data_IF_073143202824
#
_entry.id   IF_073143202824
#
_cell.length_a   1.000
_cell.length_b   1.000
_cell.length_c   1.000
_cell.angle_alpha   90.00
_cell.angle_beta   90.00
_cell.angle_gamma   90.00
#
_symmetry.space_group_name_H-M   'P 1'
#
loop_
_entity.id
_entity.type
_entity.pdbx_description
1 polymer ?
#
# COMPACT_ATOMS: atom_id res chain seq x y z
N UNK A 1 -26.03 34.31 -6.05
CA UNK A 1 -25.87 33.50 -7.16
C UNK A 1 -24.94 32.05 -6.41
N UNK A 2 -26.08 31.18 -6.01
CA UNK A 2 -25.54 29.94 -6.07
C UNK A 2 -24.59 29.27 -6.12
N UNK A 3 -23.08 28.99 -6.29
CA UNK A 3 -22.28 27.80 -6.92
C UNK A 3 -22.66 26.43 -6.11
N UNK A 4 -23.02 26.12 -7.19
CA UNK A 4 -23.46 24.64 -6.38
C UNK A 4 -22.15 23.60 -6.80
N UNK A 5 -21.63 23.67 -5.97
CA UNK A 5 -20.33 22.45 -6.16
C UNK A 5 -20.94 21.05 -6.59
N UNK A 6 -20.32 20.68 -7.37
CA UNK A 6 -20.37 20.10 -8.40
C UNK A 6 -19.73 18.59 -7.48
N UNK A 7 -20.03 18.43 -6.65
CA UNK A 7 -19.84 17.09 -6.07
C UNK A 7 -19.66 15.57 -6.91
N UNK A 8 -18.23 15.43 -6.75
CA UNK A 8 -18.06 13.88 -7.71
C UNK A 8 -19.46 12.73 -7.48
N UNK A 9 -19.97 12.37 -8.17
CA UNK A 9 -21.02 11.62 -7.81
C UNK A 9 -20.84 10.35 -7.12
N UNK A 10 -19.25 9.89 -7.04
CA UNK A 10 -18.51 8.65 -6.56
C UNK A 10 -18.08 9.05 -5.09
N UNK A 11 -18.37 10.55 -4.44
CA UNK A 11 -18.02 11.32 -3.38
C UNK A 11 -18.93 11.74 -2.36
N UNK A 12 -20.13 11.80 -3.41
CA UNK A 12 -21.19 12.08 -2.45
C UNK A 12 -21.66 11.24 -1.14
N UNK A 13 -21.39 11.82 0.11
CA UNK A 13 -22.31 11.36 0.82
C UNK A 13 -23.57 10.97 0.64
N UNK A 14 -24.14 9.91 1.04
CA UNK A 14 -25.20 9.76 0.70
C UNK A 14 -25.46 10.30 1.66
N UNK A 15 -26.82 11.46 1.72
CA UNK A 15 -27.15 12.42 2.76
C UNK A 15 -28.72 11.34 3.02
N UNK A 16 -29.15 11.44 4.07
CA UNK A 16 -29.97 10.71 4.44
C UNK A 16 -31.67 11.06 3.81
N UNK A 17 -31.89 12.62 3.21
CA UNK A 17 -32.65 13.14 2.65
C UNK A 17 -32.27 12.43 0.27
N UNK A 18 -31.22 11.93 0.69
CA UNK A 18 -31.80 11.49 -0.90
C UNK A 18 -32.49 10.49 -0.73
N UNK A 19 -33.79 10.45 -1.76
CA UNK A 19 -34.63 9.42 -2.31
C UNK A 19 -34.06 8.17 -2.35
N UNK A 20 -34.35 6.99 -1.87
CA UNK A 20 -34.36 5.78 -2.89
C UNK A 20 -34.08 5.48 -3.91
N UNK A 21 -34.42 6.37 -4.90
CA UNK A 21 -34.29 6.37 -6.65
C UNK A 21 -32.74 6.76 -6.58
N UNK A 22 -32.50 7.86 -6.51
CA UNK A 22 -31.07 8.40 -6.32
C UNK A 22 -30.03 7.33 -5.23
N UNK A 23 -30.16 6.75 -4.18
CA UNK A 23 -29.15 5.88 -4.13
C UNK A 23 -29.18 4.82 -4.59
N UNK A 24 -30.53 3.91 -5.16
CA UNK A 24 -30.06 3.09 -6.06
C UNK A 24 -29.79 3.59 -7.21
N UNK A 25 -29.61 4.80 -8.71
CA UNK A 25 -29.09 5.10 -9.19
C UNK A 25 -27.30 5.24 -9.18
N UNK A 26 -27.22 5.85 -7.85
CA UNK A 26 -25.61 6.33 -7.98
C UNK A 26 -24.96 4.57 -7.69
N UNK A 27 -25.38 3.94 -6.70
CA UNK A 27 -24.73 2.56 -6.61
C UNK A 27 -24.79 1.41 -8.26
N UNK A 28 -25.53 1.93 -8.96
CA UNK A 28 -25.45 1.48 -10.48
C UNK A 28 -24.75 2.06 -11.01
N UNK A 29 -24.31 3.63 -11.30
CA UNK A 29 -23.25 4.24 -11.36
C UNK A 29 -21.57 3.45 -11.38
N UNK A 30 -21.63 3.63 -9.57
CA UNK A 30 -20.73 2.89 -9.37
C UNK A 30 -20.01 1.21 -9.70
N UNK A 31 -20.98 0.63 -9.60
CA UNK A 31 -20.61 -0.65 -10.05
C UNK A 31 -20.97 -0.82 -12.34
N UNK A 32 -21.24 -0.34 -12.35
CA UNK A 32 -20.76 0.48 -14.23
C UNK A 32 -19.10 0.80 -13.99
N UNK A 33 -18.91 2.02 -13.33
CA UNK A 33 -17.14 2.25 -13.11
C UNK A 33 -16.30 1.07 -12.78
N UNK A 34 -16.97 0.14 -11.48
CA UNK A 34 -16.18 -1.04 -11.40
C UNK A 34 -15.71 -2.03 -12.01
N UNK A 35 -16.81 -2.29 -12.70
CA UNK A 35 -16.47 -3.14 -13.94
C UNK A 35 -15.92 -2.64 -15.43
N UNK A 36 -15.97 -1.51 -15.80
CA UNK A 36 -15.00 -1.21 -16.57
C UNK A 36 -13.51 -0.59 -16.16
N UNK A 37 -13.14 -0.23 -14.88
CA UNK A 37 -11.99 -0.14 -14.54
C UNK A 37 -11.51 -1.42 -14.36
N UNK A 38 -11.94 -2.42 -14.19
CA UNK A 38 -10.99 -3.81 -14.43
C UNK A 38 -10.70 -4.61 -15.81
N UNK A 39 -11.38 -3.54 -17.01
CA UNK A 39 -10.86 -4.43 -18.22
C UNK A 39 -10.42 -2.84 -19.27
N UNK A 40 -9.40 -3.76 -20.16
CA UNK A 40 -9.10 -2.85 -21.13
C UNK A 40 -9.79 -2.72 -22.03
N UNK A 41 -10.32 -3.81 -22.33
CA UNK A 41 -11.66 -3.63 -23.70
C UNK A 41 -12.81 -2.55 -23.66
N UNK A 42 -13.06 -2.42 -24.55
CA UNK A 42 -14.41 -1.19 -24.31
C UNK A 42 -15.40 -2.08 -24.21
N UNK A 43 -17.11 -1.75 -24.28
CA UNK A 43 -18.02 -2.74 -23.61
C UNK A 43 -19.33 -2.38 -24.71
N UNK A 44 -20.27 -2.38 -24.84
CA UNK A 44 -21.02 -2.05 -25.84
C UNK A 44 -22.30 -2.22 -24.87
N UNK A 45 -23.40 -1.32 -24.97
CA UNK A 45 -24.13 -0.79 -24.21
C UNK A 45 -24.93 -2.23 -23.43
N UNK A 46 -25.33 -3.74 -24.03
CA UNK A 46 -25.55 -4.73 -23.72
C UNK A 46 -25.09 -5.51 -22.82
N UNK A 47 -23.94 -5.53 -23.20
CA UNK A 47 -22.51 -6.62 -22.46
C UNK A 47 -22.49 -5.70 -21.21
N UNK A 48 -22.65 -4.40 -21.07
CA UNK A 48 -22.36 -3.45 -19.81
C UNK A 48 -23.74 -4.32 -18.73
N UNK A 49 -24.96 -4.24 -19.19
CA UNK A 49 -26.02 -4.54 -18.83
C UNK A 49 -26.25 -5.78 -18.03
N UNK A 50 -25.51 -6.49 -19.11
CA UNK A 50 -25.03 -7.69 -18.49
C UNK A 50 -24.39 -8.39 -17.19
N UNK A 51 -23.46 -7.53 -17.54
CA UNK A 51 -22.18 -7.59 -15.96
C UNK A 51 -22.39 -6.56 -14.63
N UNK A 52 -23.89 -5.74 -15.12
CA UNK A 52 -24.36 -4.91 -14.08
C UNK A 52 -25.68 -5.63 -13.77
N UNK A 53 -25.96 -6.69 -14.57
CA UNK A 53 -27.57 -7.12 -14.06
C UNK A 53 -28.37 -6.07 -13.87
N UNK A 54 -28.54 -5.31 -14.73
CA UNK A 54 -29.48 -4.27 -15.07
C UNK A 54 -30.24 -4.61 -16.40
N UNK A 55 -31.52 -3.85 -16.62
CA UNK A 55 -32.06 -4.04 -17.81
C UNK A 55 -31.12 -2.94 -18.70
N UNK A 56 -31.32 -3.30 -19.85
CA UNK A 56 -30.73 -2.61 -21.74
C UNK A 56 -31.25 -1.19 -21.46
N UNK A 57 -32.69 -0.83 -21.50
CA UNK A 57 -33.10 0.14 -21.56
C UNK A 57 -32.81 0.94 -19.81
N UNK A 58 -32.35 0.50 -18.99
CA UNK A 58 -31.29 1.38 -17.53
C UNK A 58 -30.39 1.81 -17.71
N UNK A 59 -29.33 0.79 -18.65
CA UNK A 59 -28.24 0.30 -18.50
C UNK A 59 -27.92 1.87 -19.35
N UNK A 60 -28.77 2.10 -20.86
CA UNK A 60 -28.76 2.96 -21.71
C UNK A 60 -29.17 4.35 -21.23
N UNK A 61 -29.52 4.59 -20.50
CA UNK A 61 -29.83 5.78 -19.35
C UNK A 61 -28.94 6.33 -18.97
N UNK A 62 -28.30 5.17 -17.55
CA UNK A 62 -26.90 5.20 -17.06
C UNK A 62 -25.56 6.00 -18.09
N UNK A 63 -25.70 4.75 -19.07
CA UNK A 63 -24.46 5.18 -19.93
C UNK A 63 -24.72 6.59 -20.77
N UNK A 64 -25.50 7.32 -20.93
CA UNK A 64 -25.51 8.14 -21.29
C UNK A 64 -25.07 9.20 -20.48
N UNK A 65 -25.50 9.38 -19.18
CA UNK A 65 -25.39 10.04 -17.84
C UNK A 65 -23.71 10.13 -17.49
N UNK A 66 -23.24 8.92 -18.06
CA UNK A 66 -21.70 8.85 -17.56
C UNK A 66 -20.95 9.69 -18.34
N UNK A 67 -21.36 9.50 -19.78
CA UNK A 67 -20.60 9.93 -21.21
C UNK A 67 -20.95 11.82 -20.91
N UNK A 68 -22.39 12.13 -20.79
CA UNK A 68 -22.41 13.35 -20.59
C UNK A 68 -21.73 13.89 -19.36
N UNK A 69 -21.47 13.13 -18.37
CA UNK A 69 -20.24 13.78 -17.45
C UNK A 69 -18.44 13.42 -17.29
N UNK A 70 -18.72 12.60 -18.48
CA UNK A 70 -17.45 12.80 -19.02
C UNK A 70 -16.68 11.62 -17.65
N UNK A 71 -17.64 10.88 -17.21
CA UNK A 71 -17.15 9.45 -16.81
C UNK A 71 -16.93 8.58 -17.67
N UNK A 72 -17.25 8.32 -18.80
CA UNK A 72 -17.44 7.47 -19.97
C UNK A 72 -17.06 7.96 -21.09
N UNK A 73 -16.39 7.39 -21.99
CA UNK A 73 -16.00 7.84 -23.41
C UNK A 73 -16.83 6.82 -24.14
N UNK A 74 -16.80 7.30 -25.63
CA UNK A 74 -17.30 6.15 -26.63
C UNK A 74 -16.32 6.17 -28.14
N UNK A 75 -15.77 4.60 -27.99
CA UNK A 75 -14.56 4.42 -28.62
C UNK A 75 -14.52 4.19 -30.33
N UNK A 76 -16.15 4.26 -30.67
CA UNK A 76 -16.70 4.29 -31.86
C UNK A 76 -16.86 3.07 -32.55
N UNK A 77 -16.96 2.44 -33.75
CA UNK A 77 -17.94 1.23 -33.83
C UNK A 77 -16.76 0.32 -34.22
N UNK A 78 -16.44 -0.77 -33.93
CA UNK A 78 -15.88 -2.27 -34.47
C UNK A 78 -16.67 -2.37 -35.53
N UNK A 79 -16.02 -3.25 -36.77
CA UNK A 79 -16.47 -3.57 -38.02
C UNK A 79 -17.43 -4.58 -37.52
N UNK A 80 -18.33 -5.26 -38.01
CA UNK A 80 -19.23 -6.37 -38.14
C UNK A 80 -19.47 -6.87 -39.30
N UNK A 81 -18.92 -8.56 -39.59
CA UNK A 81 -19.90 -9.05 -40.64
C UNK A 81 -21.03 -8.94 -41.34
N UNK A 82 -21.71 -8.48 -40.29
CA UNK A 82 -23.37 -8.60 -40.72
C UNK A 82 -24.42 -7.74 -39.17
N UNK A 83 -25.00 -6.39 -39.85
CA UNK A 83 -25.78 -5.85 -39.27
C UNK A 83 -25.26 -4.14 -38.83
N UNK A 84 -26.48 -3.77 -37.81
CA UNK A 84 -26.00 -2.27 -36.85
C UNK A 84 -24.93 -2.32 -36.07
N UNK A 85 -24.01 -1.18 -36.57
CA UNK A 85 -22.53 -1.32 -35.95
C UNK A 85 -22.94 -1.23 -34.68
N UNK A 86 -22.17 -1.85 -33.07
CA UNK A 86 -23.05 -1.09 -32.28
C UNK A 86 -21.70 -0.29 -31.97
N UNK A 87 -22.15 0.82 -31.00
CA UNK A 87 -21.10 1.94 -30.06
C UNK A 87 -20.26 1.16 -28.92
N UNK A 88 -19.18 1.46 -28.53
CA UNK A 88 -18.23 0.72 -27.79
C UNK A 88 -17.88 1.90 -26.44
N UNK A 89 -17.91 1.60 -25.40
CA UNK A 89 -17.85 2.71 -24.34
C UNK A 89 -16.81 2.09 -23.02
N UNK A 90 -15.83 3.19 -23.02
CA UNK A 90 -14.92 2.72 -22.16
C UNK A 90 -15.00 3.87 -21.15
N UNK A 91 -13.90 3.22 -20.17
CA UNK A 91 -14.01 4.13 -18.71
C UNK A 91 -13.21 5.59 -19.46
N UNK A 92 -13.56 6.92 -19.15
CA UNK A 92 -12.58 7.46 -18.95
C UNK A 92 -11.24 7.77 -17.96
N UNK A 93 -10.51 7.04 -17.64
CA UNK A 93 -9.28 6.87 -16.95
C UNK A 93 -9.10 8.07 -16.33
N UNK A 94 -8.79 9.32 -17.45
CA UNK A 94 -7.89 10.46 -16.84
C UNK A 94 -8.86 11.45 -15.57
N UNK A 95 -10.25 10.92 -15.63
CA UNK A 95 -11.60 11.15 -14.62
C UNK A 95 -10.92 10.47 -13.16
N UNK A 96 -9.98 9.65 -13.06
CA UNK A 96 -10.17 9.21 -12.04
C UNK A 96 -8.95 8.85 -11.08
N UNK A 97 -8.26 9.43 -10.10
CA UNK A 97 -7.23 9.59 -9.68
C UNK A 97 -7.47 9.10 -8.14
N UNK A 98 -6.36 8.52 -7.61
CA UNK A 98 -6.10 8.69 -6.19
C UNK A 98 -4.72 8.90 -5.61
N UNK A 99 -4.82 9.98 -4.36
CA UNK A 99 -3.77 10.24 -4.18
C UNK A 99 -3.19 9.21 -3.06
N UNK A 100 -1.57 8.65 -2.75
CA UNK A 100 -1.45 7.76 -2.05
C UNK A 100 -0.25 8.68 -1.31
N UNK A 101 -0.13 8.45 -0.17
CA UNK A 101 0.91 8.77 0.84
C UNK A 101 1.47 7.98 1.83
N UNK A 102 2.74 7.94 1.98
CA UNK A 102 3.53 6.89 2.74
C UNK A 102 4.42 8.03 3.67
N UNK A 103 4.27 8.30 5.21
CA UNK A 103 4.26 9.05 6.04
C UNK A 103 5.33 8.15 6.83
N UNK A 104 6.68 8.33 7.00
CA UNK A 104 7.54 7.56 8.09
C UNK A 104 8.01 9.00 9.06
N UNK A 105 8.61 8.74 9.59
CA UNK A 105 9.34 9.81 10.86
C UNK A 105 10.36 10.74 10.13
N UNK A 106 11.13 9.78 9.12
CA UNK A 106 11.84 10.87 8.23
C UNK A 106 12.37 11.34 6.88
N UNK A 107 10.54 11.09 6.53
CA UNK A 107 10.32 10.87 5.19
C UNK A 107 8.76 11.23 4.84
N UNK A 108 8.51 11.43 3.98
CA UNK A 108 7.36 11.64 3.17
C UNK A 108 6.98 11.72 1.76
N UNK A 109 6.27 10.60 1.07
CA UNK A 109 6.17 10.67 -0.09
C UNK A 109 4.47 9.94 -0.59
N UNK A 110 4.32 11.11 -1.61
CA UNK A 110 3.27 11.33 -2.26
C UNK A 110 2.94 10.74 -3.47
N UNK A 111 2.23 9.91 -3.95
CA UNK A 111 2.21 9.09 -5.40
C UNK A 111 0.93 9.76 -6.12
N UNK A 112 0.54 9.88 -7.24
CA UNK A 112 -0.71 10.18 -7.55
C UNK A 112 -0.71 9.05 -8.84
N UNK A 113 -1.68 8.36 -8.84
CA UNK A 113 -2.41 7.37 -9.19
C UNK A 113 -3.13 7.00 -10.12
N UNK A 114 -3.67 6.97 -11.29
CA UNK A 114 -4.56 6.61 -12.02
C UNK A 114 -5.37 5.23 -11.89
N UNK A 115 -7.02 5.44 -11.93
CA UNK A 115 -7.59 4.08 -11.75
C UNK A 115 -7.07 2.60 -12.34
N UNK A 116 -6.08 2.99 -13.29
CA UNK A 116 -5.73 1.47 -13.64
C UNK A 116 -4.49 0.83 -13.27
N UNK A 117 -4.16 1.85 -12.60
CA UNK A 117 -2.65 1.75 -11.12
C UNK A 117 -1.39 2.17 -12.57
N UNK A 118 -1.77 3.21 -12.97
CA UNK A 118 -0.48 3.55 -13.81
C UNK A 118 -0.46 4.65 -12.60
N UNK A 119 1.15 5.20 -12.53
CA UNK A 119 1.56 5.99 -11.66
C UNK A 119 1.63 7.74 -12.57
N UNK A 120 1.15 8.45 -12.62
CA UNK A 120 0.94 9.96 -13.11
C UNK A 120 2.20 10.33 -12.46
N UNK A 121 2.58 10.63 -11.10
CA UNK A 121 3.57 11.47 -10.64
C UNK A 121 4.00 10.84 -9.28
N UNK A 122 5.17 11.42 -8.38
CA UNK A 122 5.56 10.99 -7.16
C UNK A 122 6.20 11.83 -6.57
N UNK A 123 6.35 12.35 -5.58
CA UNK A 123 6.97 13.33 -5.00
C UNK A 123 7.65 13.13 -3.93
N UNK A 124 8.85 13.27 -2.76
CA UNK A 124 9.17 12.73 -1.81
C UNK A 124 10.25 13.75 -1.35
N UNK A 125 10.12 13.94 0.25
CA UNK A 125 10.91 14.71 0.82
C UNK A 125 11.85 13.92 1.84
N UNK A 126 13.28 13.57 1.56
CA UNK A 126 14.04 12.81 2.55
C UNK A 126 15.06 13.57 4.24
N UNK A 127 13.98 14.90 3.58
CA UNK A 127 14.74 15.32 4.76
C UNK A 127 13.98 16.04 5.80
N UNK A 128 12.49 15.49 5.33
CA UNK A 128 11.29 15.71 6.21
C UNK A 128 11.16 14.86 7.62
N UNK A 129 11.05 15.69 9.21
CA UNK A 129 11.04 15.26 10.20
C UNK A 129 9.32 15.32 10.21
N UNK A 130 8.60 14.12 10.59
CA UNK A 130 7.29 14.26 11.27
C UNK A 130 7.47 14.46 12.76
N UNK A 131 7.19 15.98 13.01
CA UNK A 131 6.86 16.53 14.28
C UNK A 131 5.09 16.10 14.79
N UNK A 132 5.13 15.67 15.95
CA UNK A 132 3.84 15.65 16.26
C UNK A 132 2.75 16.97 16.80
N UNK A 133 3.25 17.54 15.94
CA UNK A 133 2.44 18.96 16.34
C UNK A 133 1.49 19.29 15.42
N UNK A 134 0.35 20.52 15.35
CA UNK A 134 -0.26 20.75 14.70
C UNK A 134 1.01 21.64 13.02
N UNK A 135 1.57 21.78 13.23
CA UNK A 135 2.38 22.35 12.57
C UNK A 135 2.77 21.34 11.47
N UNK A 136 3.57 19.76 12.24
CA UNK A 136 3.86 19.21 11.77
C UNK A 136 2.72 18.53 10.82
N UNK A 137 1.65 18.77 10.99
CA UNK A 137 0.40 18.37 10.40
C UNK A 137 -0.08 19.36 9.14
N UNK A 138 0.43 20.71 9.43
CA UNK A 138 -0.04 21.54 8.04
C UNK A 138 1.16 21.12 7.34
N UNK A 139 2.08 20.70 7.49
CA UNK A 139 3.36 20.83 6.49
C UNK A 139 2.85 19.05 5.51
N UNK A 140 2.40 18.69 6.22
CA UNK A 140 2.27 17.00 5.69
C UNK A 140 0.94 17.48 4.53
N UNK A 141 -0.08 18.32 4.76
CA UNK A 141 -1.25 18.60 4.12
C UNK A 141 -0.69 20.00 2.89
N UNK A 142 -0.03 20.64 3.33
CA UNK A 142 0.87 21.46 2.54
C UNK A 142 1.25 20.40 1.27
N UNK A 143 2.42 19.83 1.62
CA UNK A 143 3.24 18.48 1.00
C UNK A 143 2.22 18.17 -0.26
N UNK A 144 1.54 17.27 0.31
CA UNK A 144 -0.26 16.75 -0.69
C UNK A 144 -0.63 17.85 -1.18
N UNK A 145 -1.04 19.19 -0.73
CA UNK A 145 -1.92 20.08 -1.49
C UNK A 145 -0.62 20.42 -2.86
N UNK A 146 0.68 20.76 -2.55
CA UNK A 146 1.42 21.11 -3.56
C UNK A 146 1.64 19.57 -4.67
N UNK A 147 1.70 18.52 -4.34
CA UNK A 147 1.66 17.34 -5.47
C UNK A 147 0.15 17.69 -6.48
N UNK A 148 -0.87 17.69 -5.58
CA UNK A 148 -2.25 18.08 -6.30
C UNK A 148 -1.75 18.71 -7.67
N UNK A 149 -1.78 20.63 -7.26
CA UNK A 149 -1.71 21.67 -8.07
C UNK A 149 -0.68 21.14 -8.99
N UNK A 150 0.51 20.76 -8.97
CA UNK A 150 1.38 20.42 -9.80
C UNK A 150 0.53 19.83 -10.83
N UNK A 151 0.25 18.89 -10.49
CA UNK A 151 -0.44 17.95 -11.68
C UNK A 151 -2.06 18.79 -12.23
N UNK A 152 -2.47 20.12 -11.61
CA UNK A 152 -3.65 20.67 -11.67
C UNK A 152 -5.26 19.93 -12.08
N UNK A 153 -4.44 18.97 -11.03
CA UNK A 153 -5.95 17.59 -10.57
C UNK A 153 -6.95 18.79 -9.70
N UNK A 154 -8.25 18.33 -10.30
CA UNK A 154 -9.74 19.35 -9.85
C UNK A 154 -9.88 17.89 -8.82
N UNK A 155 -10.57 18.38 -7.97
CA UNK A 155 -11.27 17.46 -6.38
C UNK A 155 -12.11 15.88 -7.33
N UNK A 156 -12.77 17.09 -8.38
CA UNK A 156 -13.76 16.28 -8.95
C UNK A 156 -13.20 14.94 -9.52
N UNK A 157 -11.40 14.91 -10.02
CA UNK A 157 -11.06 13.92 -10.74
C UNK A 157 -10.19 12.52 -9.35
N UNK A 158 -9.96 13.48 -8.03
CA UNK A 158 -9.48 12.74 -6.93
C UNK A 158 -10.46 11.83 -6.41
N UNK A 159 -10.54 10.38 -6.50
CA UNK A 159 -11.40 9.72 -5.72
C UNK A 159 -11.68 9.54 -4.15
N UNK A 160 -10.49 9.72 -3.92
CA UNK A 160 -9.87 9.79 -2.09
C UNK A 160 -8.05 9.98 -2.12
N UNK A 161 -7.94 9.91 -0.90
CA UNK A 161 -6.55 9.71 -0.09
C UNK A 161 -6.41 8.59 0.66
N UNK A 162 -5.61 7.91 0.32
CA UNK A 162 -4.87 6.50 0.82
C UNK A 162 -3.67 6.99 1.95
N UNK A 163 -3.46 7.07 2.66
CA UNK A 163 -2.04 7.33 4.04
C UNK A 163 -1.82 6.10 4.12
N UNK A 164 -0.74 6.23 4.06
CA UNK A 164 0.41 4.15 4.74
C UNK A 164 0.98 5.30 6.01
N UNK A 165 1.06 4.29 7.08
CA UNK A 165 1.82 5.25 8.28
C UNK A 165 3.03 4.21 8.42
N UNK A 166 3.92 4.29 9.16
CA UNK A 166 4.83 3.87 10.13
C UNK A 166 3.88 3.56 11.63
N UNK A 167 3.88 2.48 11.96
CA UNK A 167 3.83 2.51 13.52
C UNK A 167 2.19 1.96 13.35
N UNK A 168 1.51 1.82 14.54
CA UNK A 168 0.21 1.07 15.07
C UNK A 168 -0.97 2.05 14.40
N UNK A 169 -1.73 1.53 13.56
CA UNK A 169 -3.20 1.97 12.85
C UNK A 169 -4.14 1.81 13.56
N UNK A 170 -5.47 2.58 14.05
CA UNK A 170 -6.26 1.34 14.15
C UNK A 170 -7.22 1.18 12.60
N UNK A 171 -7.44 0.21 11.78
CA UNK A 171 -7.84 0.15 10.52
C UNK A 171 -9.42 1.23 10.66
N UNK A 172 -10.29 0.35 11.61
CA UNK A 172 -11.84 1.05 11.95
C UNK A 172 -11.64 2.64 12.11
N UNK A 173 -11.18 3.31 12.31
CA UNK A 173 -10.88 4.33 12.56
C UNK A 173 -10.13 5.89 12.42
N UNK A 174 -8.65 4.58 11.61
CA UNK A 174 -7.45 5.78 10.55
C UNK A 174 -6.89 6.67 12.03
N UNK A 175 -7.04 6.24 13.08
CA UNK A 175 -6.31 6.82 14.54
C UNK A 175 -5.20 5.85 14.74
N UNK A 176 -3.86 7.04 15.25
CA UNK A 176 -2.78 6.35 15.38
C UNK A 176 -2.41 6.74 16.64
N UNK A 177 -2.03 6.04 17.87
CA UNK A 177 -0.89 6.39 18.98
C UNK A 177 -0.10 7.25 19.06
N UNK A 178 0.89 6.59 17.83
CA UNK A 178 2.05 7.74 17.73
C UNK A 178 1.94 9.00 17.12
N UNK A 179 0.94 9.46 15.78
CA UNK A 179 0.56 10.71 16.05
C UNK A 179 -0.79 11.54 16.15
N UNK A 180 -1.12 12.06 16.77
CA UNK A 180 -2.50 12.66 17.38
C UNK A 180 -2.43 14.03 17.51
N UNK A 181 -1.26 14.35 16.64
CA UNK A 181 -1.60 15.85 16.45
C UNK A 181 -1.93 16.50 17.58
N UNK A 182 -1.30 16.26 18.75
CA UNK A 182 -2.16 17.19 19.86
C UNK A 182 -3.37 17.00 20.34
N UNK A 183 -3.92 16.09 19.74
CA UNK A 183 -5.61 16.05 19.90
C UNK A 183 -5.96 16.00 18.86
N UNK A 184 -5.47 16.19 17.76
CA UNK A 184 -5.81 16.71 16.14
C UNK A 184 -6.44 15.31 15.09
N UNK A 185 -7.31 14.38 15.28
CA UNK A 185 -7.82 13.34 14.76
C UNK A 185 -7.15 13.79 12.93
N UNK A 186 -5.93 13.18 12.82
CA UNK A 186 -5.70 12.74 11.47
C UNK A 186 -6.13 12.44 10.47
N UNK A 187 -7.03 11.79 10.11
CA UNK A 187 -7.88 11.17 8.96
C UNK A 187 -9.19 12.60 9.04
N UNK A 188 -10.27 12.87 10.42
CA UNK A 188 -10.79 13.74 9.89
C UNK A 188 -10.18 15.48 9.76
N UNK A 189 -9.32 15.71 10.16
CA UNK A 189 -8.51 16.47 9.40
C UNK A 189 -8.20 16.80 7.90
N UNK A 190 -7.57 15.79 7.68
CA UNK A 190 -7.36 15.23 5.92
C UNK A 190 -8.93 15.12 5.37
N UNK A 191 -9.60 14.32 5.90
CA UNK A 191 -11.25 14.56 5.06
C UNK A 191 -11.69 15.71 4.92
N UNK A 192 -11.82 17.03 5.94
CA UNK A 192 -12.25 18.00 6.37
C UNK A 192 -11.50 19.06 5.64
N UNK A 193 -9.81 19.15 5.19
CA UNK A 193 -9.53 19.97 4.15
C UNK A 193 -9.35 19.33 3.41
N UNK A 194 -9.31 18.11 2.34
CA UNK A 194 -9.48 17.87 1.39
C UNK A 194 -10.69 17.45 0.38
N UNK A 195 -11.75 17.19 0.99
CA UNK A 195 -13.44 17.10 0.99
C UNK A 195 -13.45 16.05 0.06
N UNK A 196 -12.85 14.99 0.17
CA UNK A 196 -12.81 14.05 0.03
C UNK A 196 -12.77 12.39 0.55
N UNK A 197 -12.65 11.32 0.36
CA UNK A 197 -12.28 9.96 1.39
C UNK A 197 -11.29 9.84 1.91
N UNK A 198 -10.89 9.52 3.00
CA UNK A 198 -9.73 9.52 3.51
C UNK A 198 -9.41 7.98 3.97
N UNK A 199 -8.50 6.81 3.45
CA UNK A 199 -8.30 5.73 4.02
C UNK A 199 -6.96 6.02 4.93
N UNK A 200 -6.73 6.24 6.06
CA UNK A 200 -5.63 5.95 6.69
C UNK A 200 -5.12 4.43 7.65
N UNK A 201 -4.24 3.56 6.88
CA UNK A 201 -3.65 2.45 7.76
C UNK A 201 -1.99 2.11 7.61
N UNK A 202 -1.54 1.57 8.09
CA UNK A 202 -0.54 1.22 7.83
C UNK A 202 0.46 0.98 6.52
N UNK A 203 1.51 1.38 6.41
CA UNK A 203 2.61 1.13 5.40
C UNK A 203 2.16 -0.29 5.06
N UNK A 204 2.69 -1.39 5.81
CA UNK A 204 2.59 -2.77 5.70
C UNK A 204 1.36 -3.10 5.20
N UNK A 205 0.09 -3.01 5.84
CA UNK A 205 -0.78 -3.51 5.37
C UNK A 205 -1.64 -3.04 3.82
N UNK A 206 -1.06 -1.39 3.69
CA UNK A 206 -1.20 -0.90 2.20
C UNK A 206 -0.30 -1.86 1.29
N UNK A 207 0.75 -1.80 1.59
CA UNK A 207 1.45 -3.13 0.72
C UNK A 207 0.71 -4.29 0.40
N UNK A 208 0.19 -5.42 1.52
CA UNK A 208 -0.62 -6.20 1.82
C UNK A 208 -1.57 -6.19 0.45
N UNK A 209 -2.68 -5.37 0.62
CA UNK A 209 -3.75 -5.54 -0.29
C UNK A 209 -2.96 -4.49 -1.64
N UNK A 210 -2.03 -4.36 -1.92
CA UNK A 210 -1.53 -3.74 -2.84
C UNK A 210 -0.76 -5.10 -3.81
N UNK A 211 0.11 -6.15 -2.98
CA UNK A 211 0.31 -7.30 -3.30
C UNK A 211 -1.13 -8.39 -3.76
N UNK A 212 -2.30 -8.11 -3.32
CA UNK A 212 -3.46 -9.16 -4.07
C UNK A 212 -3.88 -8.21 -4.79
N UNK A 213 -4.05 -6.73 -5.00
CA UNK A 213 -4.42 -6.07 -6.47
C UNK A 213 -3.64 -6.27 -7.53
N UNK A 214 -2.39 -5.94 -7.66
CA UNK A 214 -1.38 -5.83 -8.47
C UNK A 214 0.09 -6.87 -8.08
N UNK A 215 -0.21 -7.23 -7.32
CA UNK A 215 1.74 -8.10 -6.88
C UNK A 215 1.02 -9.40 -7.12
N UNK A 216 2.18 -10.02 -6.63
CA UNK A 216 2.31 -11.79 -6.28
C UNK A 216 1.33 -12.35 -5.88
N UNK A 217 0.63 -12.02 -5.06
CA UNK A 217 -0.45 -12.37 -4.14
C UNK A 217 -1.84 -12.28 -4.74
N UNK A 218 -2.10 -12.51 -5.69
CA UNK A 218 -3.11 -11.98 -6.90
C UNK A 218 -3.96 -13.86 -7.18
N UNK A 219 -4.87 -14.09 -6.41
CA UNK A 219 -5.85 -15.11 -7.00
C UNK A 219 -5.45 -15.81 -5.59
N UNK A 220 -4.36 -16.02 -4.37
CA UNK A 220 -3.94 -17.00 -4.04
C UNK A 220 -4.24 -16.59 -2.22
N UNK A 221 -4.86 -17.45 -1.50
CA UNK A 221 -5.86 -17.45 -0.48
C UNK A 221 -5.10 -17.15 0.80
N UNK A 222 -3.41 -18.01 0.57
CA UNK A 222 -3.05 -17.89 2.39
C UNK A 222 -1.53 -17.16 1.73
N UNK A 223 -1.48 -15.97 2.51
CA UNK A 223 -0.35 -15.13 1.82
C UNK A 223 0.34 -14.44 3.29
N UNK A 224 1.72 -14.54 3.35
CA UNK A 224 2.42 -14.31 4.47
C UNK A 224 2.95 -12.90 3.21
N UNK A 225 3.09 -10.93 3.52
CA UNK A 225 3.69 -10.26 2.65
C UNK A 225 4.57 -9.51 4.31
N UNK A 226 5.86 -9.70 3.60
CA UNK A 226 6.65 -9.03 4.84
C UNK A 226 7.37 -7.79 4.38
N UNK A 227 7.53 -6.96 4.71
CA UNK A 227 8.02 -5.80 4.57
C UNK A 227 8.94 -5.48 5.76
N UNK A 228 10.74 -5.72 4.11
CA UNK A 228 11.73 -5.67 4.81
C UNK A 228 12.51 -4.13 5.01
N UNK A 229 12.65 -2.89 5.93
CA UNK A 229 12.56 -1.66 5.36
C UNK A 229 13.65 -1.44 6.65
N UNK A 230 14.08 0.16 7.66
CA UNK A 230 14.24 0.18 8.04
C UNK A 230 13.20 -0.31 9.36
N UNK A 231 12.24 -0.63 8.94
CA UNK A 231 11.71 -1.29 10.15
C UNK A 231 11.55 -2.54 9.48
N UNK A 232 10.74 -3.30 10.46
CA UNK A 232 9.91 -5.20 10.12
C UNK A 232 8.59 -4.76 10.19
N UNK A 233 8.01 -5.52 9.13
CA UNK A 233 6.06 -5.37 9.43
C UNK A 233 5.54 -6.70 8.31
N UNK A 234 4.50 -7.01 8.88
CA UNK A 234 3.71 -8.60 8.09
C UNK A 234 2.50 -8.14 8.03
N UNK A 235 2.00 -8.68 6.75
CA UNK A 235 0.55 -8.18 6.62
C UNK A 235 -0.03 -9.73 6.37
N UNK A 236 -0.79 -10.10 7.10
CA UNK A 236 -1.42 -11.99 6.67
C UNK A 236 -2.69 -12.13 5.93
N UNK A 237 -2.70 -12.21 4.95
CA UNK A 237 -3.77 -13.01 4.11
C UNK A 237 -4.24 -14.18 4.91
N UNK A 238 -5.72 -14.55 4.88
CA UNK A 238 -6.32 -16.09 4.96
C UNK A 238 -7.45 -16.09 4.39
N UNK A 239 -7.82 -17.06 3.64
CA UNK A 239 -8.74 -17.51 3.17
C UNK A 239 -9.23 -16.30 2.15
N UNK A 240 -8.05 -15.59 1.76
CA UNK A 240 -8.55 -14.06 0.37
C UNK A 240 -8.72 -13.05 1.12
N UNK A 241 -8.74 -13.51 2.57
CA UNK A 241 -9.02 -11.87 3.29
C UNK A 241 -7.54 -11.50 4.13
N UNK A 242 -7.44 -9.92 4.72
CA UNK A 242 -6.84 -9.63 4.98
C UNK A 242 -6.91 -9.40 6.71
N UNK A 243 -6.09 -10.46 7.33
CA UNK A 243 -6.24 -9.77 8.99
C UNK A 243 -6.07 -9.05 9.76
N UNK A 244 -7.20 -8.35 10.23
CA UNK A 244 -7.20 -7.10 10.74
C UNK A 244 -6.69 -7.24 12.54
N UNK A 245 -7.31 -8.29 12.56
CA UNK A 245 -7.50 -8.64 14.55
C UNK A 245 -8.35 -8.25 15.28
N UNK A 246 -8.79 -7.89 16.07
CA UNK A 246 -10.12 -7.09 17.42
C UNK A 246 -9.85 -6.00 17.28
N UNK A 247 -8.82 -5.16 17.06
CA UNK A 247 -8.20 -3.70 17.21
C UNK A 247 -7.94 -3.28 15.67
N UNK A 248 -7.32 -4.21 14.81
CA UNK A 248 -6.96 -3.90 13.54
C UNK A 248 -5.46 -3.43 13.96
N UNK A 249 -4.95 -4.26 14.63
CA UNK A 249 -3.19 -4.13 14.83
C UNK A 249 -2.71 -5.73 14.86
N UNK A 250 -3.61 -6.74 13.81
CA UNK A 250 -2.93 -7.94 13.47
C UNK A 250 -1.66 -7.73 12.23
N UNK A 251 -0.95 -8.41 12.97
CA UNK A 251 0.71 -8.33 12.07
C UNK A 251 1.58 -7.60 12.20
N UNK A 252 1.92 -7.58 13.93
CA UNK A 252 3.14 -7.29 14.82
C UNK A 252 4.00 -8.01 14.72
N UNK A 253 4.70 -8.31 13.84
CA UNK A 253 5.88 -9.42 13.93
C UNK A 253 7.22 -9.13 13.81
N UNK A 254 7.27 -8.14 13.82
CA UNK A 254 8.44 -7.21 14.44
C UNK A 254 8.50 -7.47 15.77
N UNK A 255 7.60 -7.10 16.57
CA UNK A 255 7.36 -7.21 17.85
C UNK A 255 7.08 -8.63 18.65
N UNK A 256 7.41 -9.49 18.02
CA UNK A 256 7.55 -11.17 18.83
C UNK A 256 8.71 -10.82 19.51
N UNK A 257 8.74 -11.68 20.74
CA UNK A 257 9.68 -11.67 21.15
C UNK A 257 10.69 -12.79 21.39
N UNK A 258 11.48 -12.96 19.64
CA UNK A 258 12.09 -13.95 19.07
C UNK A 258 13.69 -13.63 19.40
N UNK A 259 13.90 -12.28 19.28
CA UNK A 259 15.44 -12.15 19.13
C UNK A 259 16.28 -12.15 20.46
N UNK A 260 17.36 -13.15 20.01
CA UNK A 260 18.10 -13.30 21.09
C UNK A 260 19.28 -12.90 22.06
N UNK A 261 19.94 -11.37 21.31
CA UNK A 261 20.14 -10.51 21.98
C UNK A 261 19.81 -9.52 23.00
N UNK A 262 18.60 -10.15 23.29
CA UNK A 262 17.70 -9.05 24.34
C UNK A 262 17.71 -7.36 24.37
N UNK A 263 18.06 -6.79 23.33
CA UNK A 263 17.88 -5.66 22.80
C UNK A 263 16.87 -4.73 23.16
N UNK A 264 17.04 -3.56 23.46
CA UNK A 264 15.54 -2.87 24.10
C UNK A 264 14.92 -2.54 22.20
N UNK A 265 13.71 -3.00 22.37
CA UNK A 265 12.80 -1.92 21.77
C UNK A 265 11.96 -0.80 21.51
N UNK A 266 12.00 -0.02 20.85
CA UNK A 266 10.83 0.92 20.55
C UNK A 266 9.74 1.05 21.36
N UNK A 267 9.27 -0.25 21.27
CA UNK A 267 7.96 -0.34 21.87
C UNK A 267 8.07 -0.95 23.48
N UNK A 268 9.23 -0.46 24.35
CA UNK A 268 9.70 -0.74 25.44
C UNK A 268 10.05 -1.92 25.73
N UNK A 269 9.62 -2.76 24.87
CA UNK A 269 9.93 -4.28 25.72
C UNK A 269 11.45 -4.68 24.72
N UNK A 270 12.25 -5.95 25.15
CA UNK A 270 13.17 -6.15 24.91
C UNK A 270 13.40 -7.94 24.26
N UNK A 271 14.33 -7.85 23.53
CA UNK A 271 14.25 -9.01 22.43
C UNK A 271 13.25 -9.00 21.40
N UNK A 272 12.31 -7.84 20.97
CA UNK A 272 11.78 -7.80 19.69
C UNK A 272 12.33 -8.34 18.52
N UNK A 273 11.97 -8.69 17.58
CA UNK A 273 12.32 -9.62 16.35
C UNK A 273 13.70 -8.30 16.03
N UNK A 274 12.83 -7.75 15.26
CA UNK A 274 12.67 -6.08 15.05
C UNK A 274 14.06 -5.42 15.06
N UNK A 275 14.86 -5.95 16.78
CA UNK A 275 16.21 -4.89 17.16
C UNK A 275 16.69 -6.37 16.36
N UNK A 276 16.70 -7.13 15.54
CA UNK A 276 18.24 -8.15 15.46
C UNK A 276 17.72 -8.62 13.41
N UNK A 277 16.32 -8.11 12.95
CA UNK A 277 16.34 -8.38 11.64
C UNK A 277 16.12 -6.89 10.72
N UNK A 278 15.76 -6.21 11.36
CA UNK A 278 15.25 -4.73 10.67
C UNK A 278 16.45 -4.06 10.03
N UNK A 279 16.39 -2.99 9.31
CA UNK A 279 17.29 -2.08 8.66
C UNK A 279 17.92 -1.14 9.60
N UNK A 280 17.06 -0.87 10.97
CA UNK A 280 17.97 -0.29 12.04
C UNK A 280 18.65 -1.03 12.77
N UNK A 281 18.32 -2.28 12.99
CA UNK A 281 19.45 -3.45 13.78
C UNK A 281 20.14 -3.12 13.01
N UNK A 282 20.51 -3.48 11.28
CA UNK A 282 21.41 -3.45 10.80
C UNK A 282 22.84 -2.48 11.10
N UNK A 283 22.22 -1.61 11.00
CA UNK A 283 22.77 -0.49 11.39
C UNK A 283 23.49 -0.29 12.68
N UNK A 284 22.86 -1.30 13.79
CA UNK A 284 23.34 -0.99 15.07
C UNK A 284 24.54 -2.45 14.96
N UNK A 285 24.38 -3.25 13.99
CA UNK A 285 25.36 -4.38 13.94
C UNK A 285 26.63 -4.19 13.10
N UNK A 286 26.31 -2.94 12.44
CA UNK A 286 27.76 -2.64 11.93
C UNK A 286 27.99 -1.70 12.24
N UNK A 287 27.81 -1.02 13.18
CA UNK A 287 28.77 -0.33 14.19
C UNK A 287 29.31 -0.99 15.13
N UNK A 288 28.46 -1.88 15.96
CA UNK A 288 28.85 -2.67 16.75
C UNK A 288 30.10 -3.68 16.27
N UNK A 289 30.09 -4.41 14.83
CA UNK A 289 30.97 -4.77 14.39
C UNK A 289 32.57 -3.96 13.90
N UNK A 290 32.47 -2.87 13.82
CA UNK A 290 33.50 -1.71 13.02
C UNK A 290 34.14 -1.48 14.84
N UNK A 291 33.57 -1.66 15.79
CA UNK A 291 33.98 -0.83 17.44
C UNK A 291 34.56 -2.54 17.77
N UNK A 292 33.95 -3.51 17.55
CA UNK A 292 35.01 -4.55 17.34
C UNK A 292 36.31 -5.24 16.79
N UNK A 293 36.42 -3.92 15.89
CA UNK A 293 37.90 -3.84 14.97
C UNK A 293 37.20 -4.92 13.39
N UNK A 294 36.28 -5.30 13.50
CA UNK A 294 35.84 -5.58 11.80
C UNK A 294 35.85 -4.22 10.87
N UNK A 295 36.54 -4.64 9.92
CA UNK A 295 36.80 -3.63 8.65
C UNK A 295 35.73 -3.72 7.75
N UNK A 296 35.88 -2.67 6.83
CA UNK A 296 34.56 -2.38 5.99
C UNK A 296 35.22 -1.35 5.11
N UNK A 297 34.94 -1.63 3.61
CA UNK A 297 35.65 -1.00 2.27
C UNK A 297 34.96 0.46 2.16
N UNK A 298 33.40 0.11 2.77
CA UNK A 298 32.52 1.52 2.76
C UNK A 298 32.22 2.82 3.85
N UNK A 299 32.26 1.80 5.18
CA UNK A 299 32.13 2.36 6.17
C UNK A 299 33.27 2.49 7.20
N UNK A 300 33.02 3.72 8.14
CA UNK A 300 34.06 4.43 8.92
C UNK A 300 32.89 4.44 9.74
N UNK A 301 33.54 4.25 11.33
CA UNK A 301 33.43 4.93 12.36
C UNK A 301 32.91 6.11 12.71
N UNK A 302 33.36 7.40 12.51
CA UNK A 302 33.32 8.40 12.40
C UNK A 302 32.20 8.98 11.64
N UNK A 303 31.85 8.25 10.22
CA UNK A 303 30.60 9.21 9.84
C UNK A 303 29.11 8.23 9.89
N UNK A 304 29.50 7.09 10.85
CA UNK A 304 28.08 6.27 10.75
C UNK A 304 27.13 6.43 10.70
N UNK A 305 26.84 7.70 11.74
CA UNK A 305 25.53 8.26 12.05
C UNK A 305 24.63 9.34 10.72
N UNK A 306 25.64 9.50 9.75
CA UNK A 306 25.44 9.82 8.15
C UNK A 306 24.55 8.45 7.34
N UNK A 307 25.09 7.19 7.64
CA UNK A 307 24.72 6.25 6.52
C UNK A 307 23.14 6.29 7.15
N UNK A 308 22.13 5.26 6.26
CA UNK A 308 20.90 4.89 6.10
C UNK A 308 21.30 3.38 5.14
N UNK A 309 20.03 3.17 5.65
CA UNK A 309 19.79 1.31 5.37
C UNK A 309 20.37 1.37 3.68
N UNK A 310 19.43 2.26 3.54
CA UNK A 310 20.21 2.04 1.57
C UNK A 310 21.91 1.91 1.33
N UNK A 311 22.10 2.42 2.18
CA UNK A 311 23.59 2.84 1.97
C UNK A 311 24.46 1.82 2.13
N UNK A 312 23.78 0.79 3.58
CA UNK A 312 24.67 -0.85 3.51
C UNK A 312 23.99 -1.60 2.30
N UNK A 313 23.04 -1.20 1.86
CA UNK A 313 22.17 -2.45 0.62
C UNK A 313 23.60 -1.99 -0.28
N UNK A 314 23.28 -0.87 -1.16
CA UNK A 314 24.20 -0.33 -1.39
C UNK A 314 25.95 -1.08 -1.65
N UNK A 315 26.22 -1.03 -0.67
CA UNK A 315 27.95 -1.61 -0.16
C UNK A 315 27.49 -3.39 -0.46
N UNK A 316 26.71 -3.77 0.42
CA UNK A 316 26.67 -5.09 -0.72
C UNK A 316 26.72 -5.43 -2.01
N UNK A 317 25.85 -4.72 -2.72
CA UNK A 317 26.15 -4.36 -4.48
C UNK A 317 27.49 -4.17 -4.92
N UNK A 318 27.91 -3.19 -3.82
CA UNK A 318 29.72 -2.65 -4.57
C UNK A 318 30.35 -3.71 -3.71
N UNK A 319 30.25 -4.83 -3.32
CA UNK A 319 31.13 -6.27 -2.79
C UNK A 319 31.90 -6.31 -1.20
N UNK A 320 31.22 -4.73 -0.87
CA UNK A 320 31.51 -4.82 1.11
C UNK A 320 31.29 -5.95 1.94
N UNK A 321 32.24 -6.92 2.15
CA UNK A 321 32.02 -8.27 2.76
C UNK A 321 31.83 -8.02 3.89
N UNK A 322 31.75 -7.23 4.76
CA UNK A 322 31.30 -6.96 6.20
C UNK A 322 29.56 -6.55 5.91
N UNK A 323 29.05 -5.84 4.90
CA UNK A 323 27.81 -5.51 5.05
C UNK A 323 27.09 -7.05 4.33
N UNK A 324 27.54 -7.66 3.38
CA UNK A 324 27.36 -9.26 3.48
C UNK A 324 27.03 -9.74 4.36
N UNK A 325 28.00 -10.04 4.83
CA UNK A 325 28.05 -10.54 6.11
C UNK A 325 26.65 -10.43 7.67
N UNK A 326 26.51 -9.54 7.43
CA UNK A 326 25.91 -9.18 8.44
C UNK A 326 23.87 -9.08 7.45
N UNK A 327 24.26 -8.70 6.29
CA UNK A 327 23.17 -9.44 5.50
C UNK A 327 22.69 -10.88 5.58
N UNK A 328 23.23 -11.85 5.41
CA UNK A 328 23.03 -13.47 5.26
C UNK A 328 22.60 -13.27 7.27
N UNK A 329 23.39 -13.08 7.89
CA UNK A 329 23.13 -13.42 9.28
C UNK A 329 21.58 -12.73 9.61
N UNK A 330 21.16 -11.41 9.19
CA UNK A 330 19.93 -11.04 9.53
C UNK A 330 18.91 -11.77 8.51
N UNK A 331 18.93 -11.97 7.23
CA UNK A 331 18.13 -12.71 6.60
C UNK A 331 18.06 -14.28 7.19
N UNK A 332 18.97 -15.12 7.43
CA UNK A 332 18.94 -16.79 8.22
C UNK A 332 17.89 -15.94 9.44
N UNK A 333 18.12 -15.32 10.41
CA UNK A 333 17.36 -15.03 11.65
C UNK A 333 15.91 -14.57 11.35
N UNK A 334 15.56 -13.81 10.28
CA UNK A 334 14.03 -13.95 9.82
C UNK A 334 13.70 -14.82 9.15
N UNK A 335 14.55 -14.96 8.53
CA UNK A 335 13.82 -16.93 8.07
C UNK A 335 13.65 -17.59 9.13
N UNK A 336 14.87 -17.82 10.41
CA UNK A 336 13.81 -18.73 11.77
C UNK A 336 12.70 -18.09 12.01
N UNK A 337 12.49 -16.72 12.51
CA UNK A 337 11.19 -16.06 12.59
C UNK A 337 10.21 -16.69 11.86
N UNK A 338 10.14 -16.61 10.58
CA UNK A 338 9.28 -16.85 9.43
C UNK A 338 9.19 -18.24 9.63
N UNK A 339 9.55 -18.83 9.92
CA UNK A 339 9.62 -20.80 9.95
C UNK A 339 8.28 -20.81 11.32
N UNK A 340 8.56 -20.21 12.32
CA UNK A 340 7.80 -20.68 13.26
C UNK A 340 6.21 -19.87 12.84
N UNK A 341 6.18 -18.79 11.87
CA UNK A 341 4.95 -18.42 11.55
C UNK A 341 4.24 -19.40 10.49
N UNK A 342 5.45 -20.49 9.50
CA UNK A 342 5.09 -21.21 8.60
C UNK A 342 4.27 -22.05 9.09
N UNK A 343 4.67 -22.59 10.44
CA UNK A 343 4.27 -23.85 11.50
C UNK A 343 2.52 -23.39 11.90
N UNK A 344 2.38 -22.09 12.00
CA UNK A 344 1.42 -21.66 12.82
C UNK A 344 0.24 -21.29 11.80
N UNK A 345 0.47 -20.83 10.67
CA UNK A 345 -0.53 -20.36 9.92
C UNK A 345 -0.66 -21.20 7.76
N UNK A 346 0.19 -21.76 7.85
CA UNK A 346 0.19 -22.71 6.63
C UNK A 346 0.22 -21.79 5.51
N UNK A 347 0.81 -20.94 5.02
CA UNK A 347 0.76 -20.04 4.16
C UNK A 347 1.00 -20.47 2.62
N UNK A 348 0.48 -20.41 1.77
CA UNK A 348 0.49 -21.01 0.39
C UNK A 348 1.88 -19.93 -0.13
N UNK A 349 2.38 -19.05 0.05
CA UNK A 349 2.88 -17.85 -0.41
C UNK A 349 3.57 -17.25 0.71
N UNK A 350 4.74 -16.89 0.64
CA UNK A 350 5.73 -15.43 1.15
C UNK A 350 6.36 -14.55 0.35
N UNK A 351 5.59 -13.30 0.33
CA UNK A 351 5.72 -11.99 0.15
C UNK A 351 7.03 -11.13 0.67
N UNK A 352 8.38 -10.98 0.17
CA UNK A 352 9.17 -10.69 0.63
C UNK A 352 9.25 -9.19 -0.18
N UNK A 353 8.85 -7.87 0.79
CA UNK A 353 9.10 -6.51 0.03
C UNK A 353 9.87 -5.84 0.76
N UNK A 354 9.71 -4.31 -0.05
CA UNK A 354 10.70 -3.21 0.86
C UNK A 354 12.07 -3.00 0.39
N UNK A 355 12.84 -2.47 0.90
CA UNK A 355 13.87 -1.74 0.29
C UNK A 355 15.38 -3.33 0.18
N UNK A 356 14.83 -4.29 0.67
CA UNK A 356 15.73 -5.73 0.58
C UNK A 356 15.67 -6.31 -0.86
N UNK A 357 14.69 -5.54 -1.12
CA UNK A 357 14.74 -6.02 -3.02
C UNK A 357 15.93 -5.65 -3.31
N UNK A 358 16.23 -4.63 -3.28
CA UNK A 358 17.42 -4.46 -3.99
C UNK A 358 19.11 -5.78 -3.98
N UNK A 359 18.72 -6.27 -2.98
CA UNK A 359 19.75 -7.13 -2.80
C UNK A 359 19.60 -8.75 -2.67
N UNK A 360 18.25 -8.89 -3.50
CA UNK A 360 17.48 -9.91 -3.31
C UNK A 360 17.95 -11.45 -3.48
N UNK A 361 18.96 -11.58 -4.88
CA UNK A 361 20.02 -12.27 -4.86
C UNK A 361 20.84 -13.03 -4.04
N UNK A 362 21.07 -12.31 -2.78
CA UNK A 362 22.10 -12.68 -1.62
C UNK A 362 20.80 -12.82 -0.68
N UNK A 363 20.03 -11.91 -0.46
CA UNK A 363 18.87 -12.21 1.07
C UNK A 363 18.19 -13.46 0.91
N UNK A 364 17.49 -14.09 -0.40
CA UNK A 364 16.11 -14.80 -0.21
C UNK A 364 16.96 -16.07 0.19
N UNK A 365 18.10 -17.08 -0.32
CA UNK A 365 18.78 -18.02 -0.46
C UNK A 365 18.98 -18.04 1.40
N UNK A 366 19.57 -16.96 2.28
CA UNK A 366 19.86 -17.15 2.94
C UNK A 366 18.36 -17.02 4.11
N UNK A 367 17.53 -16.64 3.59
CA UNK A 367 16.32 -16.45 4.45
C UNK A 367 15.57 -17.57 4.30
N UNK A 368 15.83 -18.68 3.12
CA UNK A 368 15.37 -20.05 2.92
C UNK A 368 16.16 -20.99 3.60
N UNK A 369 16.96 -20.45 3.78
CA UNK A 369 18.23 -21.87 4.80
C UNK A 369 17.96 -21.51 6.09
N UNK A 370 17.28 -19.92 6.53
CA UNK A 370 16.76 -19.86 7.66
C UNK A 370 15.21 -20.71 8.32
N UNK A 371 14.59 -20.47 6.80
CA UNK A 371 12.48 -20.70 7.02
C UNK A 371 13.18 -22.57 7.41
N UNK A 372 14.18 -23.07 6.73
CA UNK A 372 14.18 -24.52 6.75
C UNK A 372 15.08 -25.11 8.03
N UNK A 373 15.36 -23.88 9.28
CA UNK A 373 15.61 -24.31 10.43
C UNK A 373 14.74 -24.55 11.70
N UNK A 374 13.97 -24.44 11.36
CA UNK A 374 12.04 -23.89 12.44
C UNK A 374 11.15 -24.16 11.32
N UNK A 375 11.13 -24.45 10.61
CA UNK A 375 9.32 -24.94 9.91
C UNK A 375 9.67 -26.47 9.51
N UNK A 376 8.83 -27.33 9.81
CA UNK A 376 7.69 -28.53 9.09
C UNK A 376 8.29 -28.77 7.99
N UNK A 377 8.75 -29.79 7.58
CA UNK A 377 9.03 -30.45 6.42
C UNK A 377 7.75 -29.92 5.07
N UNK A 378 6.70 -30.96 5.80
CA UNK A 378 5.03 -30.46 5.35
C UNK A 378 4.69 -29.38 5.23
N UNK A 379 4.99 -28.43 6.05
CA UNK A 379 4.44 -27.60 6.10
C UNK A 379 5.09 -26.53 4.78
N UNK A 380 6.33 -26.60 4.80
CA UNK A 380 7.43 -25.72 3.98
C UNK A 380 7.01 -26.36 2.39
N UNK A 381 7.36 -27.49 1.91
CA UNK A 381 7.27 -27.64 0.98
C UNK A 381 5.93 -27.35 -0.56
N UNK A 382 4.69 -26.59 0.43
CA UNK A 382 3.91 -26.11 -0.89
C UNK A 382 4.10 -24.84 -0.25
N UNK A 383 4.68 -24.37 0.26
CA UNK A 383 5.08 -22.70 0.68
C UNK A 383 6.03 -22.02 -0.73
N UNK A 384 5.84 -21.44 -1.06
CA UNK A 384 6.69 -20.56 -1.73
C UNK A 384 6.99 -18.83 -1.29
N UNK A 385 8.66 -18.77 -1.51
CA UNK A 385 8.85 -17.50 -1.07
C UNK A 385 9.68 -16.69 -2.69
N UNK A 386 8.61 -15.56 -2.33
CA UNK A 386 8.87 -14.74 -3.54
C UNK A 386 9.07 -13.32 -3.26
N UNK A 387 9.74 -12.63 -4.24
CA UNK A 387 9.81 -11.14 -4.29
C UNK A 387 9.21 -10.45 -4.71
N UNK A 388 8.48 -9.41 -3.75
CA UNK A 388 7.21 -8.25 -4.74
C UNK A 388 8.20 -7.73 -5.66
N UNK A 389 7.02 -7.73 -6.89
CA UNK A 389 7.80 -7.27 -8.23
C UNK A 389 7.19 -5.69 -8.20
N UNK A 390 6.51 -5.21 -6.60
CA UNK A 390 5.67 -3.40 -6.77
C UNK A 390 6.78 -2.62 -6.67
N UNK A 391 8.12 -2.71 -6.52
CA UNK A 391 9.60 -1.56 -6.60
C UNK A 391 9.39 -1.42 -4.96
N UNK A 392 10.79 -0.75 -5.04
CA UNK A 392 11.24 0.23 -3.85
C UNK A 392 10.25 1.22 -3.15
N UNK A 393 9.89 1.93 -3.85
CA UNK A 393 8.92 3.25 -3.77
C UNK A 393 7.42 2.61 -3.46
N UNK A 394 7.16 1.18 -3.23
CA UNK A 394 5.66 1.05 -3.55
C UNK A 394 4.49 1.26 -2.65
N UNK A 395 5.02 1.73 -1.27
CA UNK A 395 4.18 2.31 0.14
C UNK A 395 3.31 3.11 -0.31
N UNK A 396 3.61 4.42 -1.12
CA UNK A 396 2.63 5.51 -1.53
C UNK A 396 1.72 5.29 -2.53
N UNK A 397 1.76 4.38 -3.27
CA UNK A 397 1.45 3.63 -4.50
C UNK A 397 0.58 2.95 -4.02
N UNK A 398 0.55 2.00 -2.95
CA UNK A 398 0.11 0.98 -2.45
C UNK A 398 -1.24 1.89 -1.45
N UNK A 399 -0.75 2.65 -0.47
CA UNK A 399 -1.57 3.93 -0.42
C UNK A 399 -3.05 4.01 -1.42
N UNK A 400 -2.27 4.28 -2.83
CA UNK A 400 -3.66 5.31 -3.43
C UNK A 400 -4.12 3.75 -3.90
N UNK A 401 -4.02 2.38 -3.80
CA UNK A 401 -4.34 1.39 -4.73
C UNK A 401 -5.51 0.72 -3.33
N UNK A 402 -4.75 1.14 -1.68
CA UNK A 402 -6.25 1.05 -1.12
C UNK A 402 -7.40 1.95 -1.09
N UNK A 403 -7.38 2.87 -1.77
CA UNK A 403 -8.83 3.63 -2.46
C UNK A 403 -9.35 2.76 -3.21
N UNK A 404 -8.65 2.14 -4.56
CA UNK A 404 -9.56 1.62 -5.32
C UNK A 404 -10.16 0.20 -4.65
N UNK A 405 -8.96 -0.63 -4.07
CA UNK A 405 -9.81 -1.79 -3.06
C UNK A 405 -10.98 -1.54 -2.55
N UNK A 406 -11.34 -0.65 -1.57
CA UNK A 406 -11.80 -0.38 -0.78
C UNK A 406 -13.38 0.54 -1.03
N UNK A 407 -12.42 1.20 -2.18
CA UNK A 407 -13.83 1.71 -3.13
C UNK A 407 -14.59 0.50 -4.00
N UNK A 408 -14.85 -0.38 -3.19
CA UNK A 408 -15.84 -1.61 -3.31
C UNK A 408 -16.99 -1.41 -2.87
N UNK A 409 -17.69 -0.01 -4.09
CA UNK A 409 -18.64 0.19 -4.31
C UNK A 409 -20.24 -0.01 -3.74
N UNK A 410 -19.95 -1.28 -2.98
CA UNK A 410 -21.12 -1.88 -2.69
C UNK A 410 -21.46 -2.11 -1.21
N UNK A 411 -20.69 -0.99 -0.58
CA UNK A 411 -21.16 -1.33 0.99
C UNK A 411 -21.05 0.37 1.59
N UNK A 412 -21.58 1.21 0.93
CA UNK A 412 -22.40 2.60 1.12
C UNK A 412 -23.21 2.59 0.37
#
# INVERSE_FOLDING_TARGET
>A
MHNKFNMNILNSPLKEADGHIEKRQQRQFKNIIRILSKSESAFTIPEIAEHVKISVPTCTKLVKTLVEKKYMIEEGKKETENGRRPEYYALNKQRFYAIGVEILLKFIHVSIVRIDSELLDETSNNQFILENTPEGLQYVVSFIKNAIIKHQLKNDQIIGLGVGLAGTVNAQTGETQHFNFMGISFKKHLENTFRIPVIVDTDTRAIGIAEQVLGKAQGIENVLIVKVSRSIGMSVILNGKMIMGGTGQAGEFGHLQLGKLGRLCVCGKKGCLETEVSGGALQTDLKEALMAGETSNHFQLENLDSYRYHDVLKAVLNGDALSLKLILDQADKLGQALGNIVNLLNPDLIVIGGEIVMIQDFFIDALKMGLKKTSLIDTLVNCRVEVSDLGRYFSSKAAAVMIFKNYDLTKY
#
